data_IF_504553831361
#
_entry.id   IF_504553831361
#
_cell.length_a   1.000
_cell.length_b   1.000
_cell.length_c   1.000
_cell.angle_alpha   90.00
_cell.angle_beta   90.00
_cell.angle_gamma   90.00
#
_symmetry.space_group_name_H-M   'P 1'
#
loop_
_entity.id
_entity.type
_entity.pdbx_description
1 polymer ?
#
# COMPACT_ATOMS: atom_id res chain seq x y z
N UNK A 1 9.20 15.45 4.78
CA UNK A 1 7.78 14.40 3.91
C UNK A 1 7.91 13.98 4.93
N UNK A 2 6.77 12.83 5.70
CA UNK A 2 6.51 12.00 6.34
C UNK A 2 6.35 10.97 6.08
N UNK A 3 7.43 9.98 6.56
CA UNK A 3 6.83 8.29 5.97
C UNK A 3 7.03 7.41 6.65
N UNK A 4 6.15 6.44 6.89
CA UNK A 4 5.67 5.06 7.28
C UNK A 4 6.54 3.77 7.16
N UNK A 5 6.97 3.16 7.86
CA UNK A 5 7.89 1.93 7.77
C UNK A 5 7.28 0.82 8.21
N UNK A 6 7.19 -0.44 7.63
CA UNK A 6 6.59 -1.35 8.52
C UNK A 6 7.79 -2.09 8.28
N UNK A 7 8.51 -2.92 8.98
CA UNK A 7 9.32 -4.42 8.30
C UNK A 7 9.44 -5.36 9.52
N UNK A 8 9.13 -6.50 9.19
CA UNK A 8 9.26 -7.77 9.60
C UNK A 8 10.49 -8.63 8.96
N UNK A 9 11.73 -7.86 8.97
CA UNK A 9 12.98 -8.55 8.65
C UNK A 9 13.96 -8.28 9.23
N UNK A 10 14.54 -9.44 9.33
CA UNK A 10 16.50 -9.27 9.83
C UNK A 10 17.24 -8.28 10.00
N UNK A 11 16.46 -7.46 9.57
CA UNK A 11 16.72 -5.67 9.69
C UNK A 11 16.31 -4.76 9.47
N UNK A 12 15.58 -4.62 11.22
CA UNK A 12 14.31 -3.79 11.78
C UNK A 12 15.71 -2.08 11.75
N UNK A 13 14.88 -1.14 10.83
CA UNK A 13 15.19 0.25 11.05
C UNK A 13 15.57 0.91 9.98
N UNK A 14 16.35 -0.49 8.76
CA UNK A 14 17.05 -0.13 7.38
C UNK A 14 16.27 0.93 6.13
N UNK A 15 15.49 0.62 6.50
CA UNK A 15 14.57 1.29 5.36
C UNK A 15 13.84 2.71 6.03
N UNK A 16 14.02 2.81 7.03
CA UNK A 16 13.68 4.33 7.82
C UNK A 16 14.81 5.06 7.77
N UNK A 17 16.66 4.24 7.86
CA UNK A 17 18.02 4.66 7.81
C UNK A 17 17.67 5.61 6.64
N UNK A 18 17.70 4.62 5.44
CA UNK A 18 18.04 4.86 3.96
C UNK A 18 16.62 6.25 3.73
N UNK A 19 15.57 6.13 4.45
CA UNK A 19 14.35 7.64 4.42
C UNK A 19 14.89 8.75 4.84
N UNK A 20 15.68 8.55 6.04
CA UNK A 20 16.14 9.56 6.69
C UNK A 20 16.98 10.21 5.99
N UNK A 21 18.14 9.54 5.48
CA UNK A 21 19.66 9.85 4.63
C UNK A 21 19.22 10.65 3.17
N UNK A 22 17.64 10.38 2.70
CA UNK A 22 17.38 11.31 1.63
C UNK A 22 16.58 11.99 2.61
N UNK A 23 16.27 13.13 3.49
CA UNK A 23 15.65 14.01 4.26
C UNK A 23 14.16 13.75 4.94
N UNK A 24 13.99 12.51 4.84
CA UNK A 24 12.83 12.14 5.01
C UNK A 24 12.41 12.29 7.27
N UNK A 25 11.42 13.20 7.45
CA UNK A 25 10.99 12.35 8.67
C UNK A 25 10.28 10.91 8.75
N UNK A 26 10.63 9.89 9.58
CA UNK A 26 10.54 9.01 9.45
C UNK A 26 10.09 8.34 10.71
N UNK A 27 8.26 7.73 10.70
CA UNK A 27 7.68 7.18 11.77
C UNK A 27 7.76 5.89 11.55
N UNK A 28 8.62 4.58 12.88
CA UNK A 28 8.57 3.43 11.94
C UNK A 28 7.35 2.90 13.21
N UNK A 29 6.86 1.75 12.81
CA UNK A 29 5.54 0.94 13.39
C UNK A 29 5.93 -0.59 13.05
N UNK A 30 6.09 -1.28 14.33
CA UNK A 30 6.19 -2.37 14.48
C UNK A 30 5.30 -2.92 15.87
N UNK A 31 4.54 -4.55 15.64
CA UNK A 31 4.16 -5.06 16.83
C UNK A 31 4.90 -5.58 17.86
N UNK A 32 6.25 -5.68 17.16
CA UNK A 32 7.65 -6.14 18.29
C UNK A 32 8.57 -5.12 18.58
N UNK A 33 8.05 -4.74 20.13
CA UNK A 33 8.69 -3.71 21.03
C UNK A 33 10.65 -4.30 21.08
N UNK A 34 11.26 -5.60 20.78
CA UNK A 34 12.64 -5.56 19.98
C UNK A 34 12.63 -5.69 18.87
N UNK A 35 12.43 -5.37 17.76
CA UNK A 35 12.50 -4.66 16.57
C UNK A 35 12.62 -2.92 16.56
N UNK A 36 11.95 -2.77 16.96
CA UNK A 36 11.51 -0.99 17.62
C UNK A 36 12.88 -0.86 18.63
N UNK A 37 13.33 -1.30 19.12
CA UNK A 37 14.37 -1.03 20.48
C UNK A 37 15.59 -1.33 18.95
N UNK A 38 15.87 -2.40 18.54
CA UNK A 38 16.90 -2.34 17.68
C UNK A 38 16.98 -1.75 16.70
N UNK A 39 15.56 -1.04 16.07
CA UNK A 39 15.78 0.43 14.76
C UNK A 39 16.79 1.73 16.10
N UNK A 40 15.70 1.97 17.30
CA UNK A 40 16.85 2.86 18.15
C UNK A 40 17.63 2.47 18.29
N UNK A 41 18.63 1.57 18.43
CA UNK A 41 19.62 1.33 19.21
C UNK A 41 20.41 1.38 17.88
N UNK A 42 20.17 1.44 16.62
CA UNK A 42 20.93 2.06 15.06
C UNK A 42 21.23 3.41 14.97
N UNK A 43 20.09 3.95 15.58
CA UNK A 43 20.30 4.93 15.73
C UNK A 43 19.15 6.02 14.50
N UNK A 44 18.06 5.39 14.39
CA UNK A 44 17.38 5.75 14.07
C UNK A 44 16.24 7.49 14.19
N UNK A 45 16.25 8.45 14.01
CA UNK A 45 16.28 9.70 14.39
C UNK A 45 14.90 9.60 14.01
N UNK A 46 14.16 9.45 13.71
CA UNK A 46 12.55 9.46 13.56
C UNK A 46 11.75 8.89 15.04
N UNK A 47 10.75 8.84 14.93
CA UNK A 47 9.54 8.38 15.68
C UNK A 47 9.24 6.79 15.59
N UNK A 48 8.81 6.29 16.82
CA UNK A 48 9.07 4.93 16.63
C UNK A 48 7.68 4.27 17.85
N UNK A 49 6.19 4.26 16.99
CA UNK A 49 5.18 3.32 17.56
C UNK A 49 5.18 1.79 17.41
N UNK A 50 4.73 1.62 18.60
CA UNK A 50 4.27 0.05 18.99
C UNK A 50 3.22 -0.44 18.60
N UNK A 51 2.55 -0.77 17.82
CA UNK A 51 1.31 -1.01 17.15
C UNK A 51 1.31 -2.32 16.29
N UNK A 52 0.15 -2.66 16.47
CA UNK A 52 -0.46 -4.35 15.57
C UNK A 52 -1.38 -3.34 14.76
N UNK A 53 -0.57 -3.06 13.25
CA UNK A 53 -1.05 -2.65 12.10
C UNK A 53 -2.68 -3.60 11.71
N UNK A 54 -2.66 -4.80 12.12
CA UNK A 54 -3.91 -5.28 11.75
C UNK A 54 -5.08 -4.83 12.82
N UNK A 55 -4.63 -4.29 13.77
CA UNK A 55 -5.68 -3.26 14.38
C UNK A 55 -6.65 -2.23 13.98
N UNK A 56 -5.52 -1.38 12.57
CA UNK A 56 -5.37 -0.19 12.33
C UNK A 56 -4.58 0.69 12.86
N UNK A 57 -4.12 1.96 12.23
CA UNK A 57 -2.99 2.61 12.31
C UNK A 57 -3.68 3.89 12.86
N UNK A 58 -3.11 4.34 14.06
CA UNK A 58 -3.33 4.87 15.22
C UNK A 58 -3.00 6.64 14.74
N UNK A 59 -3.20 6.80 13.80
CA UNK A 59 -2.51 8.15 13.12
C UNK A 59 -3.97 9.12 12.32
N UNK A 60 -3.39 10.72 12.36
CA UNK A 60 -4.37 10.84 11.66
C UNK A 60 -5.05 11.39 10.52
N UNK A 61 -5.98 11.60 9.89
CA UNK A 61 -6.05 11.98 8.33
C UNK A 61 -4.96 12.79 7.76
N UNK A 62 -4.78 12.47 6.68
CA UNK A 62 -3.54 13.26 5.89
C UNK A 62 -1.90 13.73 6.69
N UNK A 63 -1.62 12.88 7.52
CA UNK A 63 -0.28 12.87 8.63
C UNK A 63 0.96 12.51 7.70
N UNK A 64 0.72 11.65 6.34
CA UNK A 64 2.12 10.83 5.68
C UNK A 64 1.41 11.64 4.27
N UNK A 65 3.17 12.07 3.92
CA UNK A 65 3.24 11.83 2.12
C UNK A 65 3.14 10.44 1.41
N UNK A 66 4.13 9.84 2.69
CA UNK A 66 4.06 7.94 1.90
C UNK A 66 4.28 7.18 3.02
N UNK A 67 4.15 6.29 2.05
CA UNK A 67 4.25 4.95 3.21
C UNK A 67 5.07 3.90 2.88
N UNK A 68 6.27 2.90 3.40
CA UNK A 68 7.02 1.93 2.90
C UNK A 68 6.45 0.87 3.90
N UNK A 69 6.21 -0.29 3.69
CA UNK A 69 6.01 -1.45 4.21
C UNK A 69 6.58 -2.99 3.44
N UNK A 70 8.19 -3.32 4.08
CA UNK A 70 8.31 -4.60 3.75
C UNK A 70 8.16 -5.63 4.64
N UNK A 71 7.80 -6.89 3.76
CA UNK A 71 7.38 -8.01 3.91
C UNK A 71 6.68 -8.29 5.35
N UNK A 72 5.56 -7.19 5.49
CA UNK A 72 4.97 -7.51 6.54
C UNK A 72 3.44 -7.44 6.24
N UNK A 73 2.63 -6.86 5.79
CA UNK A 73 1.24 -7.21 5.34
C UNK A 73 1.06 -8.33 5.13
N UNK A 74 1.67 -9.47 4.58
CA UNK A 74 0.84 -10.55 4.15
C UNK A 74 0.72 -11.88 5.31
N UNK A 75 1.76 -10.90 6.88
CA UNK A 75 0.98 -12.05 7.72
C UNK A 75 -0.09 -11.26 8.68
N UNK A 76 -0.86 -10.29 7.83
CA UNK A 76 -2.25 -10.06 7.90
C UNK A 76 -3.56 -10.95 7.79
N UNK A 77 -2.89 -11.89 6.58
CA UNK A 77 -3.50 -13.00 6.28
C UNK A 77 -3.24 -14.27 6.97
N UNK A 78 -3.03 -14.25 8.09
CA UNK A 78 -2.85 -15.28 9.19
C UNK A 78 -3.82 -15.47 10.16
N UNK A 79 -4.45 -16.20 10.61
CA UNK A 79 -5.77 -15.83 11.86
C UNK A 79 -4.11 -16.73 12.91
N UNK A 80 -4.13 -15.86 14.00
CA UNK A 80 -3.28 -16.65 14.62
C UNK A 80 -4.08 -16.72 16.06
N UNK A 81 -4.71 -16.61 16.56
CA UNK A 81 -6.47 -15.97 17.31
C UNK A 81 -7.69 -16.72 16.69
N UNK A 82 -8.54 -17.40 17.00
CA UNK A 82 -10.02 -17.84 16.67
C UNK A 82 -10.68 -16.47 15.96
N UNK A 83 -10.34 -15.40 16.45
CA UNK A 83 -11.48 -14.50 16.32
C UNK A 83 -10.52 -13.74 15.50
N UNK A 84 -9.11 -13.59 14.74
CA UNK A 84 -8.66 -12.98 13.75
C UNK A 84 -9.08 -13.51 12.61
N UNK A 85 -10.13 -12.58 11.53
CA UNK A 85 -10.11 -12.66 10.80
C UNK A 85 -9.91 -11.68 9.70
N UNK A 86 -8.92 -12.68 8.93
CA UNK A 86 -7.45 -12.16 7.48
C UNK A 86 -8.63 -10.99 6.84
N UNK A 87 -9.34 -10.77 6.34
CA UNK A 87 -10.15 -9.88 5.83
C UNK A 87 -10.66 -8.61 6.78
N UNK A 88 -11.15 -8.66 7.96
CA UNK A 88 -11.07 -7.63 8.87
C UNK A 88 -9.82 -7.13 9.04
N UNK A 89 -8.75 -7.71 9.32
CA UNK A 89 -7.38 -7.25 9.59
C UNK A 89 -7.07 -6.34 8.49
N UNK A 90 -7.23 -6.91 7.01
CA UNK A 90 -6.36 -6.16 6.21
C UNK A 90 -7.50 -4.91 5.98
N UNK A 91 -8.80 -4.81 5.89
CA UNK A 91 -9.69 -3.86 6.04
C UNK A 91 -9.35 -2.52 6.87
N UNK A 92 -8.97 -2.90 8.66
CA UNK A 92 -8.71 -2.09 9.48
C UNK A 92 -7.07 -1.66 8.99
N UNK A 93 -6.26 -2.33 8.31
CA UNK A 93 -5.12 -1.60 7.84
C UNK A 93 -5.23 -0.86 6.55
N UNK A 94 -5.91 -0.97 5.79
CA UNK A 94 -5.70 -0.77 4.00
C UNK A 94 -7.23 0.67 4.63
N UNK A 95 -7.69 0.56 4.85
CA UNK A 95 -8.87 1.84 5.70
C UNK A 95 -8.19 2.67 6.26
N UNK A 96 -7.73 2.71 7.61
CA UNK A 96 -6.72 3.44 8.30
C UNK A 96 -5.08 3.72 7.52
N UNK A 97 -4.99 3.44 6.43
CA UNK A 97 -3.56 4.06 5.82
C UNK A 97 -3.97 4.51 4.63
N UNK A 98 -5.18 4.17 4.34
CA UNK A 98 -5.66 5.44 3.30
C UNK A 98 -5.82 7.01 3.92
N UNK A 99 -6.71 6.92 4.82
CA UNK A 99 -7.25 7.83 6.00
C UNK A 99 -5.94 8.75 6.38
N UNK A 100 -3.97 7.96 6.58
CA UNK A 100 -3.78 8.37 7.56
C UNK A 100 -2.57 8.87 6.36
N UNK A 101 -2.81 9.08 5.05
CA UNK A 101 -1.85 9.38 3.66
C UNK A 101 -2.79 10.61 3.27
N UNK A 102 -1.58 11.52 3.26
CA UNK A 102 -2.38 12.88 1.93
C UNK A 102 -3.02 12.17 0.97
N UNK A 103 -4.34 13.06 0.26
CA UNK A 103 -4.43 13.30 -1.13
C UNK A 103 -3.27 12.77 -2.20
N UNK A 104 -3.45 11.87 -2.74
CA UNK A 104 -2.13 11.71 -4.04
C UNK A 104 -1.10 11.12 -2.98
N UNK A 105 -0.69 10.94 -1.96
CA UNK A 105 0.02 9.74 -0.87
C UNK A 105 0.14 8.51 -1.49
N UNK A 106 1.33 8.14 -1.31
CA UNK A 106 1.76 6.84 -2.23
C UNK A 106 1.83 5.80 -1.00
N UNK A 107 2.18 5.24 -1.25
CA UNK A 107 2.25 3.50 -0.22
C UNK A 107 3.12 2.41 -1.13
N UNK A 108 4.07 1.99 -1.09
CA UNK A 108 5.24 0.87 -1.78
C UNK A 108 5.35 -0.21 -0.99
N UNK A 109 4.35 -1.22 -0.80
CA UNK A 109 4.14 -2.48 -0.10
C UNK A 109 4.98 -3.64 -0.30
N UNK A 110 6.19 -3.90 -0.65
CA UNK A 110 6.78 -5.47 -0.94
C UNK A 110 6.01 -6.54 0.06
N UNK A 111 5.66 -7.07 -1.01
CA UNK A 111 5.06 -8.52 -0.48
C UNK A 111 5.56 -9.67 -0.87
N UNK A 112 5.64 -11.16 0.11
CA UNK A 112 6.12 -12.19 -0.13
C UNK A 112 4.48 -13.23 0.02
N UNK A 113 3.65 -13.15 -1.15
CA UNK A 113 2.53 -13.82 -0.89
C UNK A 113 2.93 -15.16 -0.95
N UNK A 114 2.44 -16.23 -0.01
CA UNK A 114 2.61 -18.18 -0.47
C UNK A 114 1.65 -18.48 -1.82
N UNK A 115 0.27 -17.67 -1.81
CA UNK A 115 -0.23 -17.98 -2.90
C UNK A 115 -0.76 -17.36 -3.68
N UNK A 116 -1.68 -17.05 -4.60
CA UNK A 116 -2.01 -16.08 -5.59
C UNK A 116 -3.13 -15.80 -4.87
N UNK A 117 -3.84 -16.90 -4.18
CA UNK A 117 -5.06 -16.17 -3.57
C UNK A 117 -5.14 -15.18 -2.08
N UNK A 118 -3.76 -15.31 -1.81
CA UNK A 118 -3.50 -14.34 -0.71
C UNK A 118 -3.04 -12.81 -1.68
N UNK A 119 -2.40 -12.92 -2.64
CA UNK A 119 -2.18 -11.44 -3.30
C UNK A 119 -3.73 -10.68 -3.50
N UNK A 120 -4.63 -11.84 -4.20
CA UNK A 120 -5.65 -11.23 -4.53
C UNK A 120 -6.55 -10.61 -3.58
N UNK A 121 -6.39 -11.55 -2.69
CA UNK A 121 -6.91 -11.05 -0.98
C UNK A 121 -6.77 -9.52 -0.44
N UNK A 122 -5.17 -9.54 -0.66
CA UNK A 122 -4.26 -8.37 -0.40
C UNK A 122 -4.75 -7.02 -1.30
N UNK A 123 -4.87 -7.68 -2.46
CA UNK A 123 -5.16 -6.09 -3.46
C UNK A 123 -6.40 -6.35 -3.55
N UNK A 124 -7.61 -6.82 -3.55
CA UNK A 124 -8.76 -6.64 -3.78
C UNK A 124 -8.97 -5.82 -2.36
N UNK A 125 -8.41 -5.79 -1.36
CA UNK A 125 -9.05 -5.20 0.26
C UNK A 125 -8.60 -3.87 -0.47
N UNK A 126 -7.07 -3.49 -0.39
CA UNK A 126 -6.89 -2.44 -0.72
C UNK A 126 -7.85 -1.50 -1.88
N UNK A 127 -8.15 -2.05 -2.96
CA UNK A 127 -8.91 -1.29 -3.73
C UNK A 127 -10.21 -1.41 -3.31
N UNK A 128 -10.86 -1.80 -2.17
CA UNK A 128 -12.26 -1.63 -1.86
C UNK A 128 -11.95 -0.46 -0.91
N UNK A 129 -10.90 0.18 -0.28
CA UNK A 129 -10.92 0.88 0.70
C UNK A 129 -10.75 2.02 0.28
N UNK A 130 -10.26 2.08 -1.25
CA UNK A 130 -9.98 3.30 -2.36
C UNK A 130 -8.94 3.84 -2.69
N UNK A 131 -8.23 3.18 -2.57
CA UNK A 131 -6.91 2.95 -2.94
C UNK A 131 -6.76 3.26 -4.97
N UNK A 132 -6.36 3.43 -5.34
CA UNK A 132 -5.32 3.17 -7.01
C UNK A 132 -4.09 2.46 -7.02
N UNK A 133 -3.90 1.75 -8.13
CA UNK A 133 -2.38 1.09 -8.31
C UNK A 133 -2.38 0.40 -9.03
N UNK A 134 -1.39 -0.99 -8.90
CA UNK A 134 -0.94 -1.93 -9.55
C UNK A 134 -0.19 -2.38 -8.69
N UNK A 135 0.17 -4.17 -9.39
CA UNK A 135 1.43 -4.80 -8.65
C UNK A 135 2.35 -4.78 -9.53
N UNK A 136 3.64 -4.35 -9.04
CA UNK A 136 4.81 -4.45 -9.60
C UNK A 136 5.73 -5.67 -9.35
N UNK A 137 6.17 -6.57 -10.38
CA UNK A 137 7.15 -7.74 -10.22
C UNK A 137 8.45 -7.61 -10.48
N UNK A 138 8.94 -7.58 -9.94
CA UNK A 138 10.90 -7.40 -10.27
C UNK A 138 11.33 -8.36 -10.14
N UNK A 139 12.33 -9.04 -11.05
CA UNK A 139 13.32 -10.28 -11.59
C UNK A 139 11.87 -11.04 -11.49
N UNK A 140 11.12 -11.06 -12.25
CA UNK A 140 9.86 -12.25 -12.64
C UNK A 140 10.21 -13.68 -12.59
N UNK A 141 11.15 -13.97 -13.42
CA UNK A 141 11.87 -15.33 -14.17
C UNK A 141 13.01 -15.58 -13.21
N UNK A 142 13.09 -14.90 -11.73
CA UNK A 142 14.37 -15.12 -10.57
C UNK A 142 13.71 -15.63 -9.50
N UNK A 143 14.02 -17.41 -9.28
CA UNK A 143 13.38 -17.63 -8.28
C UNK A 143 14.00 -17.02 -6.73
N UNK A 144 15.06 -16.05 -6.97
CA UNK A 144 15.54 -15.64 -5.39
C UNK A 144 15.60 -14.30 -5.46
N UNK A 145 15.29 -13.72 -6.58
CA UNK A 145 15.65 -12.25 -6.88
C UNK A 145 13.67 -11.43 -7.19
N UNK A 146 12.90 -12.51 -7.25
CA UNK A 146 11.63 -12.24 -7.50
C UNK A 146 11.09 -11.11 -6.33
N UNK A 147 10.88 -10.38 -6.51
CA UNK A 147 10.08 -9.01 -5.25
C UNK A 147 8.81 -8.79 -5.90
N UNK A 148 7.69 -8.66 -4.89
CA UNK A 148 6.36 -8.15 -5.52
C UNK A 148 6.09 -6.91 -5.06
N UNK A 149 5.95 -6.26 -5.29
CA UNK A 149 5.15 -4.81 -4.70
C UNK A 149 3.59 -4.71 -5.39
N UNK A 150 3.04 -3.83 -4.09
CA UNK A 150 1.83 -3.14 -4.57
C UNK A 150 1.95 -1.98 -3.81
N UNK A 151 2.01 -1.04 -5.41
CA UNK A 151 2.27 0.45 -5.24
C UNK A 151 0.94 0.78 -5.17
N UNK A 152 0.44 1.68 -4.06
CA UNK A 152 -1.12 1.90 -3.86
C UNK A 152 -0.75 3.65 -3.86
N UNK A 153 -2.03 4.56 -4.37
CA UNK A 153 -1.99 6.02 -4.32
C UNK A 153 -3.54 6.06 -3.78
N UNK A 154 -3.39 6.97 -2.58
CA UNK A 154 -4.56 7.45 -2.04
C UNK A 154 -5.44 8.43 -2.63
N UNK A 155 -6.31 8.19 -3.35
CA UNK A 155 -7.10 8.79 -4.10
C UNK A 155 -6.97 8.87 -5.85
N UNK A 156 -7.50 10.04 -7.04
CA UNK A 156 -6.94 9.71 -7.84
C UNK A 156 -5.59 10.29 -8.19
N UNK A 157 -4.84 9.03 -9.07
CA UNK A 157 -3.45 9.46 -9.05
C UNK A 157 -3.26 11.28 -10.62
N UNK A 158 -2.20 11.47 -9.82
CA UNK A 158 -2.39 12.77 -10.65
C UNK A 158 -2.27 12.47 -12.12
N UNK A 159 -2.56 13.23 -13.18
CA UNK A 159 -2.16 13.38 -14.98
C UNK A 159 -0.83 12.43 -15.30
N UNK A 160 0.06 12.99 -14.15
CA UNK A 160 1.82 12.51 -14.92
C UNK A 160 1.85 11.61 -14.23
N UNK A 161 1.14 10.52 -13.25
CA UNK A 161 1.63 9.63 -12.75
C UNK A 161 1.58 8.75 -13.21
N UNK A 162 3.07 7.58 -13.58
CA UNK A 162 2.92 6.18 -13.89
C UNK A 162 3.63 5.49 -12.92
N UNK A 163 3.07 4.28 -13.18
CA UNK A 163 3.47 2.99 -12.39
C UNK A 163 4.69 3.15 -12.28
N UNK A 164 5.44 2.85 -10.98
CA UNK A 164 7.51 2.14 -11.35
C UNK A 164 7.16 0.89 -12.28
N UNK A 165 8.43 1.12 -12.76
CA UNK A 165 8.59 -0.08 -13.76
C UNK A 165 9.62 -0.69 -13.29
N UNK A 166 9.22 -1.96 -13.29
CA UNK A 166 9.56 -3.12 -12.87
C UNK A 166 11.08 -3.44 -13.36
N UNK A 167 12.03 -3.80 -12.52
CA UNK A 167 13.89 -4.27 -12.88
C UNK A 167 13.29 -5.45 -13.13
N UNK A 168 14.76 -5.93 -13.89
CA UNK A 168 14.98 -7.27 -14.68
C UNK A 168 14.14 -7.93 -15.80
N UNK A 169 13.15 -6.70 -16.58
CA UNK A 169 12.83 -7.13 -17.56
C UNK A 169 11.42 -6.99 -17.88
N UNK A 170 11.00 -6.53 -18.84
CA UNK A 170 10.04 -6.11 -19.52
C UNK A 170 8.67 -6.32 -19.06
N UNK A 171 7.72 -5.43 -18.55
CA UNK A 171 6.53 -5.24 -18.56
C UNK A 171 5.51 -6.55 -17.83
N UNK A 172 5.35 -7.00 -16.32
CA UNK A 172 4.33 -7.34 -15.84
C UNK A 172 3.38 -6.67 -14.62
N UNK A 173 3.14 -5.20 -15.75
CA UNK A 173 2.52 -4.35 -14.79
C UNK A 173 0.79 -4.59 -14.61
N UNK A 174 0.50 -5.09 -13.24
CA UNK A 174 -0.83 -5.55 -14.05
C UNK A 174 -2.17 -4.18 -12.89
N UNK A 175 -2.03 -2.98 -13.63
CA UNK A 175 -2.63 -2.17 -13.02
C UNK A 175 -4.18 -2.82 -12.57
N UNK A 176 -4.46 -1.71 -11.40
CA UNK A 176 -5.85 -2.09 -11.18
C UNK A 176 -6.95 -0.47 -10.63
N UNK A 177 -8.26 -0.42 -11.23
CA UNK A 177 -8.24 0.88 -11.36
C UNK A 177 -9.90 0.46 -10.12
N UNK A 178 -9.83 1.78 -9.31
CA UNK A 178 -10.97 1.25 -7.88
C UNK A 178 -12.89 1.49 -8.51
N UNK A 179 -13.91 0.86 -8.07
CA UNK A 179 -14.73 0.54 -7.96
C UNK A 179 -15.35 1.89 -8.63
N UNK A 180 -15.16 3.07 -7.91
CA UNK A 180 -15.46 4.06 -7.90
C UNK A 180 -15.12 4.91 -9.67
N UNK A 181 -14.26 5.09 -10.30
CA UNK A 181 -13.96 5.53 -11.89
C UNK A 181 -15.10 4.40 -12.59
N UNK A 182 -15.39 3.02 -12.32
CA UNK A 182 -16.28 2.43 -13.05
C UNK A 182 -17.78 2.95 -13.75
N UNK A 183 -18.06 3.92 -12.13
CA UNK A 183 -19.28 4.23 -12.00
C UNK A 183 -19.02 5.60 -12.77
N UNK A 184 -18.42 6.35 -12.42
CA UNK A 184 -18.21 8.03 -12.89
C UNK A 184 -17.79 7.77 -14.85
N UNK A 185 -16.91 6.59 -15.19
CA UNK A 185 -17.35 6.54 -16.74
C UNK A 185 -18.44 5.81 -17.78
N UNK A 186 -19.59 5.35 -16.52
CA UNK A 186 -20.71 4.65 -17.27
C UNK A 186 -21.44 6.06 -17.02
N UNK A 187 -21.34 6.88 -16.19
CA UNK A 187 -22.47 7.89 -16.25
C UNK A 187 -22.32 9.23 -17.26
N UNK A 188 -20.66 9.42 -16.71
CA UNK A 188 -20.57 10.53 -18.41
C UNK A 188 -20.69 9.64 -20.00
N UNK A 189 -20.26 8.07 -19.89
CA UNK A 189 -21.21 7.34 -21.29
C UNK A 189 -23.10 7.31 -21.55
N UNK A 190 -23.80 7.48 -20.40
CA UNK A 190 -24.97 7.87 -20.40
C UNK A 190 -25.47 9.12 -20.35
N UNK A 191 -24.75 10.04 -20.00
CA UNK A 191 -25.24 11.42 -20.74
C UNK A 191 -24.76 11.84 -22.25
N UNK A 192 -23.76 11.10 -23.24
CA UNK A 192 -23.16 11.24 -24.29
C UNK A 192 -24.26 10.54 -25.24
N UNK A 193 -25.23 9.56 -24.74
CA UNK A 193 -26.48 9.17 -25.43
C UNK A 193 -27.47 9.61 -25.29
N UNK A 194 -28.03 10.28 -24.41
CA UNK A 194 -29.12 11.12 -23.78
C UNK A 194 -28.91 12.55 -24.68
N UNK A 195 -27.64 13.42 -25.38
CA UNK A 195 -27.83 14.42 -26.02
C UNK A 195 -28.28 13.87 -27.79
N UNK A 196 -28.37 12.83 -27.82
CA UNK A 196 -28.50 12.46 -29.36
C UNK A 196 -29.98 11.75 -29.99
N UNK A 197 -30.57 12.23 -28.72
CA UNK A 197 -32.16 11.67 -29.00
C UNK A 197 -33.01 13.20 -28.95
N UNK A 198 -32.53 14.39 -29.25
CA UNK A 198 -33.26 15.76 -28.70
C UNK A 198 -33.50 16.34 -30.25
N UNK A 199 -33.07 15.73 -31.37
CA UNK A 199 -33.64 16.40 -32.33
C UNK A 199 -34.10 15.35 -33.58
N UNK A 200 -35.32 15.19 -33.69
CA UNK A 200 -35.70 14.77 -34.92
C UNK A 200 -37.32 15.31 -34.70
N UNK A 201 -37.66 16.98 -35.50
CA UNK A 201 -38.56 17.23 -35.72
C UNK A 201 -38.49 18.36 -37.17
#
# INVERSE_FOLDING_TARGET
SYTQTHSQNTHPGISGEIAEEHGHYVIGCDISRDMLNIAKDRGLQGDLCHSDMGQGLPFRVGTFDGVISISAVQWLCYSNKKHEIPRHRLTAFFRTLYFCLKRGGRAAIQLYPETAEQLELITGVAMKCGFTGGVVVDFPNSKKAKKIYLCLIAGEPDEKYEMPVAMGTNTNQVGFESRRDGFSKKRKKRMKHGKNRGDVK
#
